data_IF_667076065228
#
_entry.id   IF_667076065228
#
_cell.length_a   1.000
_cell.length_b   1.000
_cell.length_c   1.000
_cell.angle_alpha   90.00
_cell.angle_beta   90.00
_cell.angle_gamma   90.00
#
_symmetry.space_group_name_H-M   'P 1'
#
loop_
_entity.id
_entity.type
_entity.pdbx_description
1 polymer ?
#
# COMPACT_ATOMS: atom_id res chain seq x y z
N UNK A 1 -11.51 -3.41 18.14
CA UNK A 1 -10.57 -4.59 16.95
C UNK A 1 -11.50 -4.68 16.17
N UNK A 2 -11.89 -4.16 15.36
CA UNK A 2 -12.88 -4.33 14.12
C UNK A 2 -12.66 -4.92 13.30
N UNK A 3 -11.52 -4.59 12.51
CA UNK A 3 -10.99 -4.91 11.22
C UNK A 3 -10.67 -6.08 10.94
N UNK A 4 -10.16 -6.69 12.04
CA UNK A 4 -9.68 -8.19 12.03
C UNK A 4 -10.72 -9.62 11.84
N UNK A 5 -11.73 -8.71 12.97
CA UNK A 5 -13.08 -9.66 13.46
C UNK A 5 -13.93 -9.57 12.12
N UNK A 6 -13.82 -8.24 11.19
CA UNK A 6 -15.13 -7.99 9.93
C UNK A 6 -14.82 -9.39 8.96
N UNK A 7 -15.55 -9.58 8.40
CA UNK A 7 -15.85 -10.43 7.40
C UNK A 7 -15.98 -9.93 5.65
N UNK A 8 -16.38 -8.77 6.11
CA UNK A 8 -16.17 -7.82 4.68
C UNK A 8 -16.19 -6.61 5.02
N UNK A 9 -15.54 -5.55 3.56
CA UNK A 9 -15.49 -4.14 4.20
C UNK A 9 -16.76 -3.68 4.47
N UNK A 10 -16.70 -2.61 5.70
CA UNK A 10 -18.10 -1.84 5.89
C UNK A 10 -18.20 -0.80 4.95
N UNK A 11 -19.80 -0.89 5.10
CA UNK A 11 -20.53 -0.11 4.02
C UNK A 11 -19.70 0.86 4.01
N UNK A 12 -19.79 1.53 4.96
CA UNK A 12 -19.46 3.30 5.24
C UNK A 12 -17.83 3.49 3.89
N UNK A 13 -17.51 2.31 3.92
CA UNK A 13 -15.98 2.48 2.82
C UNK A 13 -16.14 2.29 2.07
N UNK A 14 -17.58 1.52 1.68
CA UNK A 14 -18.06 1.06 0.17
C UNK A 14 -18.55 2.17 -0.34
N UNK A 15 -19.51 2.75 0.41
CA UNK A 15 -20.42 4.15 0.02
C UNK A 15 -19.54 5.33 -0.51
N UNK A 16 -18.37 5.34 0.68
CA UNK A 16 -17.48 6.25 0.04
C UNK A 16 -16.40 6.45 -1.12
N UNK A 17 -15.66 4.98 -1.04
CA UNK A 17 -15.53 4.68 -2.89
C UNK A 17 -16.69 5.22 -3.87
N UNK A 18 -17.97 4.83 -3.69
CA UNK A 18 -18.70 4.69 -5.20
C UNK A 18 -19.06 6.41 -5.40
N UNK A 19 -19.61 6.92 -4.12
CA UNK A 19 -19.45 8.67 -4.19
C UNK A 19 -17.93 9.22 -4.68
N UNK A 20 -17.02 8.79 -4.57
CA UNK A 20 -15.66 9.13 -5.47
C UNK A 20 -15.33 8.40 -7.21
N UNK A 21 -16.03 7.68 -7.08
CA UNK A 21 -16.01 7.23 -8.66
C UNK A 21 -17.69 7.77 -9.39
N UNK A 22 -18.56 8.22 -8.65
CA UNK A 22 -19.89 8.32 -9.76
C UNK A 22 -19.60 9.82 -10.20
N UNK A 23 -18.40 10.43 -9.89
CA UNK A 23 -18.73 11.98 -10.42
C UNK A 23 -17.83 11.68 -12.06
N UNK A 24 -17.70 11.01 -12.48
CA UNK A 24 -16.94 10.71 -14.19
C UNK A 24 -17.94 11.96 -15.03
N UNK A 25 -19.12 11.51 -14.99
CA UNK A 25 -20.19 12.40 -16.08
C UNK A 25 -20.37 13.94 -15.68
N UNK A 26 -20.43 15.02 -14.37
CA UNK A 26 -20.37 15.93 -14.18
C UNK A 26 -19.71 16.92 -14.96
N UNK A 27 -19.43 17.33 -16.39
CA UNK A 27 -18.86 17.90 -17.30
C UNK A 27 -19.21 19.43 -16.64
N UNK A 28 -18.95 20.04 -15.39
CA UNK A 28 -19.61 21.48 -14.71
C UNK A 28 -18.35 22.10 -13.62
N UNK A 29 -17.52 21.19 -13.42
CA UNK A 29 -16.55 21.82 -12.96
C UNK A 29 -14.80 22.33 -13.91
N UNK A 30 -14.46 23.69 -13.90
CA UNK A 30 -13.49 23.55 -14.64
C UNK A 30 -12.33 23.47 -13.76
N UNK A 31 -12.13 22.99 -12.95
CA UNK A 31 -11.23 22.15 -12.04
C UNK A 31 -11.38 20.97 -12.55
N UNK A 32 -10.85 20.46 -13.28
CA UNK A 32 -11.06 18.80 -13.47
C UNK A 32 -9.71 18.15 -12.15
N UNK A 33 -10.31 17.99 -10.90
CA UNK A 33 -9.85 17.21 -10.18
C UNK A 33 -9.25 15.99 -10.67
N UNK A 34 -8.14 15.61 -10.80
CA UNK A 34 -7.37 14.67 -11.34
C UNK A 34 -8.07 12.94 -10.75
N UNK A 35 -8.42 11.88 -11.61
CA UNK A 35 -8.81 11.13 -11.10
C UNK A 35 -8.16 10.71 -10.13
N UNK A 36 -6.40 10.83 -9.61
CA UNK A 36 -6.05 10.61 -8.61
C UNK A 36 -6.50 11.57 -7.67
N UNK A 37 -7.19 12.58 -7.66
CA UNK A 37 -7.33 12.96 -6.54
C UNK A 37 -8.77 12.59 -5.94
N UNK A 38 -9.64 11.89 -6.62
CA UNK A 38 -10.64 11.12 -6.04
C UNK A 38 -10.15 9.98 -4.89
N UNK A 39 -9.48 9.14 -5.67
CA UNK A 39 -9.03 8.01 -4.37
C UNK A 39 -7.99 8.35 -4.30
N UNK A 40 -7.32 9.63 -3.75
CA UNK A 40 -6.55 9.95 -2.95
C UNK A 40 -7.18 9.99 -1.32
N UNK A 41 -7.97 11.27 -1.40
CA UNK A 41 -9.04 10.84 0.03
C UNK A 41 -9.26 9.71 0.56
N UNK A 42 -9.52 8.86 -0.58
CA UNK A 42 -10.55 7.36 0.44
C UNK A 42 -9.61 6.50 0.45
N UNK A 43 -8.30 6.13 0.18
CA UNK A 43 -7.25 5.48 0.44
C UNK A 43 -6.59 5.98 1.96
N UNK A 44 -5.81 6.78 2.14
CA UNK A 44 -5.49 7.22 3.63
C UNK A 44 -6.70 6.65 4.54
N UNK A 45 -8.19 6.62 4.16
CA UNK A 45 -9.16 6.37 5.28
C UNK A 45 -9.16 5.30 5.28
N UNK A 46 -9.23 4.42 4.17
CA UNK A 46 -9.46 3.14 4.09
C UNK A 46 -8.17 2.35 4.95
N UNK A 47 -7.01 2.77 4.78
CA UNK A 47 -5.23 2.59 5.61
C UNK A 47 -5.91 3.07 7.24
N UNK A 48 -6.08 4.26 7.79
CA UNK A 48 -6.87 4.62 8.86
C UNK A 48 -7.68 3.66 9.31
N UNK A 49 -8.53 2.67 8.99
CA UNK A 49 -9.64 1.95 9.06
C UNK A 49 -8.91 0.66 9.71
N UNK A 50 -8.15 0.41 8.76
CA UNK A 50 -7.26 -1.13 8.69
C UNK A 50 -5.88 -1.13 9.56
N UNK A 51 -5.71 0.13 9.90
CA UNK A 51 -4.48 0.20 10.88
C UNK A 51 -5.11 0.46 12.21
N UNK A 52 -6.25 0.97 12.05
CA UNK A 52 -6.77 1.43 13.65
C UNK A 52 -6.60 2.45 14.31
N UNK A 53 -6.12 3.46 13.31
CA UNK A 53 -5.47 4.97 13.30
C UNK A 53 -6.95 5.26 13.86
N UNK A 54 -7.36 5.09 15.26
CA UNK A 54 -8.42 5.72 15.68
C UNK A 54 -7.70 6.97 16.24
N UNK A 55 -7.73 8.35 16.71
CA UNK A 55 -7.60 9.10 17.60
C UNK A 55 -7.28 8.98 18.94
N UNK A 56 -6.06 7.80 19.28
CA UNK A 56 -5.53 7.69 20.55
C UNK A 56 -4.72 5.88 20.06
N UNK A 57 -4.67 5.25 19.00
CA UNK A 57 -3.49 4.50 18.69
C UNK A 57 -2.10 5.00 18.50
N UNK A 58 -1.00 5.33 19.11
CA UNK A 58 -0.03 5.68 19.03
C UNK A 58 1.23 4.71 17.98
N UNK A 59 0.69 3.61 17.29
CA UNK A 59 1.62 3.04 16.59
C UNK A 59 1.82 3.05 15.64
N UNK A 60 0.94 3.64 14.43
CA UNK A 60 1.21 4.09 12.81
C UNK A 60 0.93 5.16 12.84
N UNK A 61 1.30 6.18 12.02
CA UNK A 61 0.99 7.36 11.20
C UNK A 61 1.42 7.14 9.89
N UNK A 62 -0.03 7.34 9.14
CA UNK A 62 -0.28 7.48 7.22
C UNK A 62 0.46 9.06 7.09
N UNK A 63 1.79 9.15 6.35
CA UNK A 63 2.24 10.60 6.01
C UNK A 63 2.16 10.96 4.64
N UNK A 64 2.10 12.09 4.22
CA UNK A 64 2.47 12.30 2.42
C UNK A 64 4.60 12.21 2.18
N UNK A 65 4.59 11.18 1.11
CA UNK A 65 6.22 11.01 1.18
C UNK A 65 6.18 12.43 0.35
N UNK A 66 6.21 13.43 0.70
CA UNK A 66 6.54 14.97 0.31
C UNK A 66 7.86 14.53 -1.12
N UNK A 67 6.98 15.12 -2.18
CA UNK A 67 7.50 15.48 -3.34
C UNK A 67 8.57 15.82 -3.01
N UNK A 68 10.16 15.71 -2.74
CA UNK A 68 11.28 16.72 -3.50
C UNK A 68 11.28 16.47 -4.38
N UNK A 69 10.71 17.47 -5.56
CA UNK A 69 10.52 18.05 -6.87
C UNK A 69 11.58 16.93 -7.21
N UNK A 70 10.60 15.79 -7.99
CA UNK A 70 11.04 14.96 -8.78
C UNK A 70 10.99 15.80 -9.97
N UNK A 71 12.63 15.38 -10.51
CA UNK A 71 12.80 16.22 -11.76
C UNK A 71 11.52 15.97 -13.31
N UNK A 72 11.53 14.71 -12.85
CA UNK A 72 10.60 14.24 -14.17
C UNK A 72 8.79 14.29 -13.87
N UNK A 73 8.23 15.48 -12.98
CA UNK A 73 7.25 15.46 -12.59
C UNK A 73 6.24 16.64 -13.49
N UNK A 74 7.22 16.95 -14.66
CA UNK A 74 7.01 17.85 -15.84
C UNK A 74 5.83 17.85 -16.50
N UNK A 75 5.02 16.53 -16.41
CA UNK A 75 3.94 16.22 -17.13
C UNK A 75 2.45 16.26 -16.22
N UNK A 76 2.17 16.44 -15.48
CA UNK A 76 0.25 16.66 -15.30
C UNK A 76 0.02 15.24 -14.12
N UNK A 77 1.05 14.44 -13.82
CA UNK A 77 0.56 13.14 -13.29
C UNK A 77 0.55 13.54 -11.91
N UNK A 78 -0.06 13.87 -10.70
CA UNK A 78 -0.58 14.19 -9.42
C UNK A 78 -0.23 12.49 -9.14
N UNK A 79 0.94 11.98 -9.15
CA UNK A 79 1.27 10.94 -7.64
C UNK A 79 1.86 11.39 -6.27
N UNK A 80 0.83 10.88 -5.53
CA UNK A 80 1.05 11.52 -3.86
C UNK A 80 1.49 10.27 -3.14
N UNK A 81 2.72 9.87 -3.53
CA UNK A 81 2.92 8.97 -2.51
C UNK A 81 3.13 9.35 -1.11
N UNK A 82 2.03 7.79 -0.69
CA UNK A 82 1.97 8.04 0.94
C UNK A 82 2.78 6.70 1.86
N UNK A 83 2.77 7.13 2.82
CA UNK A 83 3.66 6.09 3.52
C UNK A 83 3.26 5.73 5.16
N UNK A 84 3.04 4.64 5.47
CA UNK A 84 2.60 4.20 6.96
C UNK A 84 4.09 4.00 7.64
N UNK A 85 4.03 4.83 8.79
CA UNK A 85 5.36 4.58 9.15
C UNK A 85 4.77 3.95 10.89
N UNK A 86 5.84 3.69 11.14
CA UNK A 86 5.91 2.79 12.79
C UNK A 86 6.35 4.35 13.69
N UNK A 87 5.63 4.25 14.74
CA UNK A 87 6.72 5.19 15.93
C UNK A 87 7.00 4.38 16.80
N UNK A 88 8.00 4.87 17.53
CA UNK A 88 8.02 6.71 17.83
C UNK A 88 9.11 6.58 16.73
N UNK A 89 9.87 6.25 15.95
CA UNK A 89 10.78 6.35 14.91
C UNK A 89 10.87 6.80 13.72
N UNK A 90 9.15 6.80 13.20
CA UNK A 90 8.64 7.15 12.10
C UNK A 90 8.96 6.88 10.87
N UNK A 91 9.81 5.40 10.94
CA UNK A 91 10.23 4.47 10.25
C UNK A 91 9.33 3.87 8.98
N UNK A 92 9.54 3.16 7.94
CA UNK A 92 8.43 3.34 6.73
C UNK A 92 7.73 1.53 7.31
N UNK A 93 7.17 1.48 7.37
CA UNK A 93 6.35 -0.20 7.10
C UNK A 93 5.74 -0.95 6.13
N UNK A 94 4.89 0.61 5.43
CA UNK A 94 3.90 0.02 3.74
C UNK A 94 4.08 1.46 3.36
N UNK A 95 4.41 1.74 2.02
CA UNK A 95 4.30 2.51 0.96
C UNK A 95 3.63 1.99 -0.04
N UNK A 96 2.74 2.89 -0.74
CA UNK A 96 1.61 3.24 -1.49
C UNK A 96 1.90 4.46 -2.51
N UNK A 97 1.30 3.85 -3.98
CA UNK A 97 1.33 4.88 -5.13
C UNK A 97 0.15 4.85 -5.36
N UNK A 98 -1.08 5.62 -5.84
CA UNK A 98 -2.00 5.78 -6.37
C UNK A 98 -2.05 6.34 -7.99
N UNK A 99 -2.38 5.82 -9.04
CA UNK A 99 -2.13 6.16 -10.66
C UNK A 99 -3.93 6.46 -10.54
N UNK A 100 -3.85 7.15 -11.83
CA UNK A 100 -5.66 6.86 -12.94
C UNK A 100 -5.51 5.82 -12.98
N UNK A 101 -7.14 5.47 -13.02
CA UNK A 101 -6.92 3.76 -13.77
C UNK A 101 -7.57 3.69 -15.38
N UNK A 102 -6.98 4.72 -15.74
CA UNK A 102 -6.75 4.91 -17.14
C UNK A 102 -5.15 4.10 -17.77
N UNK A 103 -4.52 4.41 -16.59
CA UNK A 103 -3.08 3.74 -16.76
C UNK A 103 -3.27 2.10 -16.78
N UNK A 104 -4.09 1.35 -16.25
CA UNK A 104 -4.56 -0.43 -16.66
C UNK A 104 -4.43 -0.60 -17.92
N UNK A 105 -5.11 0.24 -18.74
CA UNK A 105 -5.37 0.30 -20.21
C UNK A 105 -3.88 0.12 -21.10
N UNK A 106 -2.74 1.04 -20.82
CA UNK A 106 -1.73 1.06 -21.30
C UNK A 106 -0.37 0.25 -21.19
N UNK A 107 0.25 -0.43 -21.81
CA UNK A 107 1.71 -0.84 -21.77
C UNK A 107 2.51 -0.09 -21.20
N UNK A 108 2.97 1.01 -21.33
CA UNK A 108 3.66 2.15 -21.27
C UNK A 108 3.71 2.71 -19.85
N UNK A 109 2.36 2.86 -19.39
CA UNK A 109 2.23 3.28 -18.29
C UNK A 109 2.01 2.45 -16.93
N UNK A 110 1.44 0.91 -17.20
CA UNK A 110 1.45 -0.02 -16.16
C UNK A 110 3.09 -0.25 -16.37
N UNK A 111 4.16 -0.03 -17.28
CA UNK A 111 5.62 0.20 -16.74
C UNK A 111 6.03 0.95 -15.78
N UNK A 112 5.50 1.96 -15.92
CA UNK A 112 6.05 3.29 -15.50
C UNK A 112 5.60 3.53 -13.53
N UNK A 113 4.12 3.09 -13.67
CA UNK A 113 4.13 2.62 -12.31
C UNK A 113 5.05 1.34 -11.59
N UNK A 114 5.38 0.37 -12.29
CA UNK A 114 5.84 -0.99 -11.69
C UNK A 114 6.82 0.09 -11.29
N UNK A 115 7.79 0.80 -12.74
CA UNK A 115 9.18 1.01 -12.21
C UNK A 115 9.31 2.09 -11.39
N UNK A 116 7.60 3.22 -10.83
CA UNK A 116 8.13 3.94 -9.98
C UNK A 116 7.81 3.06 -8.43
N UNK A 117 7.26 2.16 -8.26
CA UNK A 117 7.24 1.62 -6.62
C UNK A 117 8.31 0.92 -7.03
N UNK A 118 9.01 0.68 -7.46
CA UNK A 118 10.10 -0.27 -7.48
C UNK A 118 11.47 0.84 -6.86
N UNK A 119 11.30 2.26 -7.52
CA UNK A 119 11.98 3.32 -7.24
C UNK A 119 11.40 4.01 -5.80
N UNK A 120 10.45 3.33 -5.26
CA UNK A 120 10.03 4.06 -4.12
C UNK A 120 10.87 3.45 -2.74
N UNK A 121 11.15 2.14 -3.04
CA UNK A 121 12.14 1.20 -1.99
C UNK A 121 13.07 1.14 -1.91
N UNK A 122 13.68 2.20 -3.10
CA UNK A 122 15.23 3.08 -3.25
C UNK A 122 15.29 3.86 -2.75
N UNK A 123 13.92 5.10 -2.75
CA UNK A 123 14.15 6.19 -2.35
C UNK A 123 14.53 6.80 -1.09
N UNK A 124 15.24 7.84 -0.48
CA UNK A 124 16.24 7.68 0.49
C UNK A 124 14.70 8.43 1.73
N UNK A 125 14.66 7.60 2.92
CA UNK A 125 13.64 7.86 3.89
C UNK A 125 13.62 9.39 3.92
N UNK A 126 12.63 9.91 4.62
CA UNK A 126 12.42 11.70 4.69
C UNK A 126 13.01 11.55 5.98
N UNK A 127 13.88 10.96 6.76
CA UNK A 127 15.03 11.11 7.77
C UNK A 127 15.90 12.06 7.47
N UNK A 128 16.03 13.33 7.67
CA UNK A 128 16.43 14.32 6.94
C UNK A 128 17.94 14.32 7.07
N UNK A 129 18.79 13.58 7.37
CA UNK A 129 20.57 13.34 7.63
C UNK A 129 20.44 12.44 7.32
N UNK A 130 19.74 11.15 7.44
CA UNK A 130 19.91 9.93 6.65
C UNK A 130 19.89 9.36 5.50
N UNK A 131 20.82 9.03 4.49
CA UNK A 131 20.75 8.60 2.98
C UNK A 131 20.51 7.01 2.55
N UNK A 132 19.99 6.71 4.32
CA UNK A 132 19.37 5.38 3.85
C UNK A 132 17.82 5.53 3.64
N UNK A 133 17.90 4.43 2.14
CA UNK A 133 16.59 4.14 1.46
C UNK A 133 15.54 3.67 2.28
N UNK A 134 14.54 3.86 2.01
CA UNK A 134 13.06 2.93 2.68
C UNK A 134 13.07 1.53 3.13
N UNK A 135 13.66 0.92 2.13
CA UNK A 135 13.76 -0.23 1.93
C UNK A 135 14.95 -0.56 3.21
N UNK A 136 16.15 0.35 3.26
CA UNK A 136 17.03 -0.25 4.39
C UNK A 136 16.70 0.14 6.11
N UNK A 137 15.50 1.41 5.56
CA UNK A 137 14.97 1.92 6.79
C UNK A 137 14.07 1.12 7.63
N UNK A 138 13.32 0.65 6.70
CA UNK A 138 12.44 -0.46 7.12
C UNK A 138 12.72 -1.08 8.97
N UNK A 139 12.06 -0.62 9.59
CA UNK A 139 11.76 -1.25 11.32
C UNK A 139 11.55 -2.85 11.10
N UNK A 140 11.03 -3.46 9.94
CA UNK A 140 10.41 -4.89 9.77
C UNK A 140 11.18 -5.64 8.58
N UNK A 141 11.32 -7.49 8.92
CA UNK A 141 12.04 -8.07 7.78
C UNK A 141 11.10 -7.76 6.80
N UNK A 142 10.37 -6.79 6.38
CA UNK A 142 9.60 -6.64 4.43
C UNK A 142 8.57 -5.24 4.97
N UNK A 143 9.39 -4.21 4.10
CA UNK A 143 8.52 -3.62 3.90
C UNK A 143 7.27 -3.58 2.49
N UNK A 144 6.28 -3.43 2.55
CA UNK A 144 5.51 -3.46 1.56
C UNK A 144 5.09 -2.28 1.10
N UNK A 145 4.52 -2.85 -0.33
CA UNK A 145 4.30 -1.65 -1.07
C UNK A 145 2.68 -1.99 -1.80
N UNK A 146 2.04 -1.08 -2.10
CA UNK A 146 0.58 -1.00 -2.90
C UNK A 146 0.88 0.26 -4.11
N UNK A 147 0.21 -0.43 -5.28
CA UNK A 147 0.65 -0.09 -6.29
C UNK A 147 -1.25 -0.01 -6.93
N UNK A 148 -1.84 1.19 -7.22
CA UNK A 148 -3.20 1.13 -7.19
C UNK A 148 -3.43 1.98 -8.74
N UNK A 149 -4.27 1.33 -9.72
CA UNK A 149 -4.17 1.75 -10.87
C UNK A 149 -6.13 2.12 -10.62
N UNK A 150 -6.69 3.36 -10.18
CA UNK A 150 -7.81 3.00 -9.50
C UNK A 150 -8.37 2.11 -8.51
N UNK A 151 -8.96 1.35 -8.66
CA UNK A 151 -9.34 0.27 -7.54
C UNK A 151 -8.22 -1.12 -8.19
N UNK A 152 -7.54 -0.91 -9.01
CA UNK A 152 -6.92 -2.22 -9.61
C UNK A 152 -5.68 -2.32 -8.82
N UNK A 153 -5.30 -3.09 -8.17
CA UNK A 153 -4.28 -3.30 -6.78
C UNK A 153 -2.90 -4.54 -7.13
N UNK A 154 -1.62 -3.72 -7.55
CA UNK A 154 -0.45 -4.72 -7.27
C UNK A 154 0.60 -4.42 -5.94
N UNK A 155 0.43 -5.58 -5.48
CA UNK A 155 1.36 -5.87 -4.42
C UNK A 155 2.64 -5.90 -4.78
N UNK A 156 3.80 -5.36 -3.45
CA UNK A 156 4.41 -5.52 -3.73
C UNK A 156 5.68 -5.95 -1.83
N UNK A 157 6.30 -6.28 -2.10
CA UNK A 157 6.99 -7.02 -1.19
C UNK A 157 8.61 -6.58 -1.31
N UNK A 158 9.25 -6.13 0.00
CA UNK A 158 10.84 -5.71 -0.30
C UNK A 158 11.35 -6.65 0.97
N UNK A 159 11.96 -7.42 0.47
CA UNK A 159 12.82 -8.11 1.56
C UNK A 159 13.87 -7.45 2.46
N UNK A 160 14.17 -6.92 3.46
CA UNK A 160 15.22 -5.85 3.92
C UNK A 160 16.50 -6.16 3.92
N UNK A 161 16.55 -8.33 4.42
CA UNK A 161 17.37 -8.72 4.64
C UNK A 161 18.70 -8.42 3.04
N UNK A 162 17.57 -9.01 2.07
CA UNK A 162 18.42 -9.56 0.50
C UNK A 162 18.46 -7.97 -0.55
N UNK A 163 17.22 -7.16 0.07
CA UNK A 163 17.49 -5.69 -0.77
C UNK A 163 16.30 -6.07 -1.60
N UNK A 164 15.68 -7.13 -1.80
CA UNK A 164 15.40 -7.76 -3.21
C UNK A 164 13.33 -7.67 -3.07
N UNK A 165 12.97 -6.82 -4.55
CA UNK A 165 11.60 -6.18 -4.27
C UNK A 165 10.95 -7.24 -5.01
N UNK A 166 10.15 -7.80 -4.66
CA UNK A 166 8.98 -8.93 -5.28
C UNK A 166 7.37 -8.09 -5.54
N UNK A 167 6.86 -8.45 -6.93
CA UNK A 167 7.57 -8.83 -7.97
C UNK A 167 9.10 -7.87 -8.57
N UNK A 168 9.71 -8.75 -8.99
CA UNK A 168 11.05 -8.84 -9.42
C UNK A 168 10.98 -7.16 -10.62
N UNK A 169 10.85 -6.60 -10.78
CA UNK A 169 11.33 -5.45 -11.83
C UNK A 169 11.56 -6.64 -12.94
N UNK A 170 10.62 -6.06 -14.38
CA UNK A 170 10.92 -6.63 -15.70
C UNK A 170 11.71 -5.61 -16.43
N UNK A 171 12.86 -6.06 -17.23
CA UNK A 171 13.33 -5.42 -18.10
C UNK A 171 12.47 -5.14 -19.42
N UNK A 172 12.04 -4.29 -19.54
CA UNK A 172 10.90 -4.45 -20.84
C UNK A 172 11.71 -4.47 -22.46
N UNK A 173 10.44 -5.37 -23.39
CA UNK A 173 11.56 -5.81 -24.35
C UNK A 173 11.38 -4.54 -25.65
N UNK A 174 12.01 -4.67 -25.95
CA UNK A 174 11.99 -2.99 -27.81
C UNK A 174 12.18 -4.07 -28.99
N UNK A 175 10.65 -3.74 -29.27
CA UNK A 175 10.10 -2.96 -29.17
C UNK A 175 8.59 -3.18 -27.82
N UNK A 176 8.20 -2.45 -26.90
CA UNK A 176 7.17 -2.77 -25.63
C UNK A 176 5.64 -3.38 -26.36
N UNK A 177 5.64 -4.19 -26.37
CA UNK A 177 4.38 -4.86 -26.75
C UNK A 177 3.17 -4.28 -25.90
N UNK A 178 1.85 -4.14 -26.03
CA UNK A 178 0.68 -3.88 -25.69
C UNK A 178 0.11 -4.08 -24.80
N UNK A 179 0.57 -5.72 -24.48
CA UNK A 179 -0.40 -6.56 -23.12
C UNK A 179 1.19 -6.97 -22.29
N UNK A 180 1.90 -5.82 -22.24
CA UNK A 180 3.06 -5.63 -21.47
C UNK A 180 2.80 -5.37 -19.75
N UNK A 181 2.72 -6.57 -18.99
CA UNK A 181 2.47 -6.16 -17.64
C UNK A 181 0.76 -6.30 -17.50
N UNK A 182 -0.27 -6.56 -18.40
CA UNK A 182 -1.33 -7.05 -18.94
C UNK A 182 -1.55 -7.66 -17.51
N UNK A 183 -2.62 -7.75 -16.90
CA UNK A 183 -3.03 -8.62 -15.47
C UNK A 183 -1.99 -8.32 -14.49
N UNK A 184 -0.93 -7.36 -14.35
CA UNK A 184 -0.15 -7.23 -13.31
C UNK A 184 -1.03 -6.65 -12.05
N UNK A 185 -1.91 -6.14 -12.09
CA UNK A 185 -2.67 -5.43 -11.35
C UNK A 185 -4.27 -6.05 -11.27
N UNK A 186 -4.57 -7.41 -10.58
CA UNK A 186 -5.32 -8.16 -11.09
C UNK A 186 -6.12 -8.27 -9.73
N UNK A 187 -5.76 -7.83 -8.79
CA UNK A 187 -6.75 -7.77 -7.48
C UNK A 187 -7.59 -6.55 -6.98
N UNK A 188 -8.84 -6.41 -7.59
CA UNK A 188 -9.54 -5.28 -7.15
C UNK A 188 -9.66 -5.23 -5.40
N UNK A 189 -9.39 -4.45 -4.99
CA UNK A 189 -9.16 -3.45 -3.74
C UNK A 189 -10.68 -3.64 -2.82
N UNK A 190 -11.38 -3.38 -3.34
CA UNK A 190 -12.76 -3.17 -2.76
C UNK A 190 -13.31 -4.71 -2.81
N UNK A 191 -13.05 -5.63 -3.55
CA UNK A 191 -13.39 -7.11 -3.57
C UNK A 191 -13.09 -7.71 -2.70
N UNK A 192 -13.92 -8.81 -1.84
CA UNK A 192 -13.74 -9.53 -0.89
C UNK A 192 -12.49 -10.57 -0.75
N UNK A 193 -11.79 -10.52 -2.41
CA UNK A 193 -9.93 -10.57 -2.19
C UNK A 193 -9.11 -10.02 -2.01
N UNK A 194 -9.63 -8.40 -2.49
CA UNK A 194 -8.59 -7.18 -2.00
C UNK A 194 -9.04 -7.14 -0.16
N UNK A 195 -9.99 -7.52 0.19
CA UNK A 195 -10.02 -7.10 1.34
C UNK A 195 -9.43 -7.96 2.49
N UNK A 196 -9.27 -8.97 1.87
CA UNK A 196 -8.55 -10.49 2.63
C UNK A 196 -6.73 -10.27 2.16
N UNK A 197 -6.39 -9.79 1.02
CA UNK A 197 -5.35 -9.23 1.35
C UNK A 197 -4.90 -8.07 1.82
N UNK A 198 -5.71 -6.90 2.36
CA UNK A 198 -5.35 -5.89 2.75
C UNK A 198 -5.26 -6.85 4.69
N UNK A 199 -5.78 -7.29 4.98
CA UNK A 199 -5.75 -8.05 5.91
C UNK A 199 -4.66 -9.09 6.65
N UNK A 200 -4.10 -9.84 5.61
CA UNK A 200 -2.75 -10.14 5.65
C UNK A 200 -1.66 -9.41 5.69
N UNK A 201 -1.51 -8.40 4.32
CA UNK A 201 -0.40 -7.54 4.75
C UNK A 201 -0.47 -6.44 6.39
N UNK A 202 -1.52 -5.83 6.48
CA UNK A 202 -2.14 -5.21 7.63
C UNK A 202 -1.80 -6.24 9.08
N UNK A 203 -2.08 -7.51 9.21
CA UNK A 203 -2.04 -8.48 10.08
C UNK A 203 -0.16 -8.67 10.33
N UNK A 204 0.23 -9.12 9.14
CA UNK A 204 2.15 -9.31 9.11
C UNK A 204 2.38 -8.22 9.67
N UNK A 205 2.17 -7.13 9.18
CA UNK A 205 3.03 -5.38 9.86
C UNK A 205 2.69 -5.47 11.14
N UNK A 206 1.19 -5.63 11.59
CA UNK A 206 0.99 -5.18 13.41
C UNK A 206 1.65 -6.74 14.05
N UNK A 207 1.89 -8.09 13.27
CA UNK A 207 2.21 -9.07 14.39
C UNK A 207 3.71 -8.74 14.39
N UNK A 208 4.43 -8.51 13.31
CA UNK A 208 5.82 -8.01 13.78
C UNK A 208 5.85 -7.19 13.73
N UNK A 209 5.52 -5.68 13.94
CA UNK A 209 5.81 -4.64 14.52
C UNK A 209 5.53 -5.08 16.27
N UNK A 210 5.15 -5.61 16.88
CA UNK A 210 4.44 -6.48 18.26
C UNK A 210 5.61 -7.14 18.30
N UNK A 211 6.41 -7.87 17.89
CA UNK A 211 7.95 -8.89 17.83
C UNK A 211 9.35 -7.83 18.08
N UNK A 212 9.31 -7.08 17.86
CA UNK A 212 10.58 -5.93 17.43
C UNK A 212 10.10 -5.04 17.98
N UNK A 213 9.18 -4.95 18.95
CA UNK A 213 8.95 -3.90 20.21
C UNK A 213 9.52 -4.16 21.17
N UNK A 214 10.66 -3.59 21.83
CA UNK A 214 11.35 -4.21 23.13
C UNK A 214 10.13 -3.88 24.01
N UNK A 215 9.59 -2.82 24.29
CA UNK A 215 8.20 -2.60 25.16
C UNK A 215 7.15 -3.50 25.26
N UNK A 216 7.07 -4.07 24.47
CA UNK A 216 5.66 -4.92 24.07
C UNK A 216 6.05 -6.55 25.26
N UNK A 217 7.20 -6.68 25.43
CA UNK A 217 7.39 -7.68 26.67
C UNK A 217 6.60 -7.60 27.78
N UNK A 218 5.89 -6.74 27.56
CA UNK A 218 5.44 -6.66 28.91
C UNK A 218 3.82 -6.56 29.36
N UNK A 219 3.13 -6.58 28.11
CA UNK A 219 1.47 -7.01 28.16
C UNK A 219 1.18 -8.63 28.26
N UNK A 220 0.40 -8.92 29.04
CA UNK A 220 -0.22 -9.69 29.33
C UNK A 220 -0.67 -11.26 27.95
N UNK A 221 -0.03 -12.14 28.57
CA UNK A 221 -0.11 -13.40 26.98
C UNK A 221 -1.43 -13.89 26.78
N UNK A 222 -2.25 -12.81 26.39
CA UNK A 222 -3.49 -12.90 25.82
C UNK A 222 -3.54 -13.24 24.44
N UNK A 223 -2.26 -12.59 23.43
CA UNK A 223 -2.41 -12.47 22.14
C UNK A 223 -1.47 -13.47 21.25
N UNK A 224 -0.65 -14.11 22.02
CA UNK A 224 0.12 -14.87 21.31
C UNK A 224 -0.61 -16.83 20.61
N UNK A 225 -1.82 -16.67 21.38
CA UNK A 225 -2.17 -17.93 21.18
C UNK A 225 -3.41 -17.79 19.31
N UNK A 226 -3.58 -16.39 19.65
CA UNK A 226 -4.58 -16.52 17.89
C UNK A 226 -4.01 -16.50 16.57
N UNK A 227 -2.81 -15.92 16.59
CA UNK A 227 -2.09 -15.83 15.23
C UNK A 227 -1.66 -17.23 15.07
N UNK A 228 -1.50 -18.07 15.74
CA UNK A 228 -0.75 -19.22 15.32
C UNK A 228 -1.96 -20.11 14.32
N UNK A 229 -2.84 -20.09 14.99
CA UNK A 229 -4.48 -20.84 14.42
C UNK A 229 -4.32 -20.47 12.83
N UNK A 230 -4.72 -19.04 12.55
CA UNK A 230 -4.87 -18.34 11.35
C UNK A 230 -3.43 -19.09 10.18
N UNK A 231 -2.11 -18.76 10.75
CA UNK A 231 -1.22 -19.73 9.64
C UNK A 231 -1.92 -21.05 9.41
N UNK A 232 -2.07 -21.95 10.45
CA UNK A 232 -1.90 -23.40 10.58
C UNK A 232 -3.43 -23.47 9.58
N UNK A 233 -4.59 -22.62 9.55
CA UNK A 233 -5.61 -22.75 8.76
C UNK A 233 -5.57 -22.39 7.48
N UNK A 234 -4.65 -21.38 6.83
CA UNK A 234 -4.18 -21.06 5.60
C UNK A 234 -3.20 -22.26 4.86
N UNK A 235 -2.46 -23.10 5.58
CA UNK A 235 -1.64 -24.33 4.96
C UNK A 235 -2.75 -25.64 4.73
N UNK A 236 -4.04 -25.47 5.77
CA UNK A 236 -4.27 -26.48 5.35
C UNK A 236 -5.48 -26.11 4.44
N UNK A 237 -5.66 -25.48 3.70
CA UNK A 237 -6.39 -24.68 2.73
C UNK A 237 -6.18 -24.97 1.50
N UNK A 238 -4.64 -24.96 1.10
CA UNK A 238 -3.75 -24.95 -0.42
C UNK A 238 -2.78 -25.93 0.09
N UNK A 239 -3.27 -26.99 0.14
CA UNK A 239 -2.60 -28.31 -0.04
C UNK A 239 -1.25 -28.72 0.18
N UNK A 240 -0.47 -27.57 1.48
CA UNK A 240 0.95 -27.65 1.84
C UNK A 240 1.21 -28.37 2.85
#
# INVERSE_FOLDING_TARGET
MPFVTDAAWPDFLLEHFDSSSCHEDEAWEPYHRSLADRYYAVYPYMLMYCFHVHAGDPGFVIGYQGLLSEPWASDTTYAMPSVVRQRPHFRPVLIFDIQDPAWATRADLRLEADRRMHQRYDYPSQHRYDHTSNLNDCPLPHLWGLSLLGTSLRVYCGDVATGVVNPVSEDPPSPLPPDFLEGAWDIDILSQEGFWKMKEIIGDIVCLSAEFDPRARFLPISWTWKAGMLISFLRRSLGI
#
